data_IF_634940221448
#
_entry.id   IF_634940221448
#
_cell.length_a   1.000
_cell.length_b   1.000
_cell.length_c   1.000
_cell.angle_alpha   90.00
_cell.angle_beta   90.00
_cell.angle_gamma   90.00
#
_symmetry.space_group_name_H-M   'P 1'
#
loop_
_entity.id
_entity.type
_entity.pdbx_description
1 polymer ?
#
# COMPACT_ATOMS: atom_id res chain seq x y z
N UNK A 1 -28.74 -31.26 77.58
CA UNK A 1 -30.21 -30.11 77.04
C UNK A 1 -29.86 -28.85 77.00
N UNK A 2 -29.69 -28.07 77.96
CA UNK A 2 -29.34 -26.84 77.98
C UNK A 2 -27.83 -26.00 77.24
N UNK A 3 -27.26 -26.86 77.78
CA UNK A 3 -25.78 -26.65 77.42
C UNK A 3 -25.52 -27.19 75.56
N UNK A 4 -26.12 -28.12 75.20
CA UNK A 4 -25.89 -28.27 74.24
C UNK A 4 -26.63 -27.34 73.17
N UNK A 5 -27.95 -27.08 73.45
CA UNK A 5 -28.33 -25.90 73.04
C UNK A 5 -27.68 -24.76 72.30
N UNK A 6 -27.43 -24.43 73.75
CA UNK A 6 -26.62 -23.04 73.65
C UNK A 6 -24.98 -23.17 72.96
N UNK A 7 -24.58 -24.37 72.53
CA UNK A 7 -23.79 -24.63 71.77
C UNK A 7 -24.05 -24.82 70.18
N UNK A 8 -24.83 -25.51 69.78
CA UNK A 8 -25.30 -25.05 68.39
C UNK A 8 -25.84 -23.92 68.12
N UNK A 9 -26.35 -22.68 69.16
CA UNK A 9 -26.63 -21.77 69.38
C UNK A 9 -24.94 -20.34 68.89
N UNK A 10 -24.35 -20.88 69.18
CA UNK A 10 -22.99 -19.94 69.04
C UNK A 10 -22.41 -21.08 67.83
N UNK A 11 -22.55 -21.43 67.44
CA UNK A 11 -21.99 -21.84 66.08
C UNK A 11 -22.98 -21.70 64.72
N UNK A 12 -23.83 -21.28 65.00
CA UNK A 12 -25.04 -21.15 63.96
C UNK A 12 -24.91 -19.55 63.45
N UNK A 13 -24.58 -18.90 65.20
CA UNK A 13 -24.13 -17.44 64.80
C UNK A 13 -22.82 -17.30 63.96
N UNK A 14 -21.75 -18.14 65.10
CA UNK A 14 -20.63 -17.90 63.86
C UNK A 14 -20.38 -17.97 62.40
N UNK A 15 -21.09 -19.21 61.74
CA UNK A 15 -21.36 -19.90 60.74
C UNK A 15 -22.00 -18.43 60.09
N UNK A 16 -23.26 -17.95 60.47
CA UNK A 16 -23.82 -16.67 60.00
C UNK A 16 -23.09 -15.44 59.60
N UNK A 17 -21.95 -15.19 60.29
CA UNK A 17 -21.36 -14.07 60.82
C UNK A 17 -20.35 -14.45 59.85
N UNK A 18 -19.47 -15.60 59.07
CA UNK A 18 -18.71 -15.73 58.24
C UNK A 18 -19.20 -15.97 56.92
N UNK A 19 -20.34 -16.39 56.92
CA UNK A 19 -21.21 -16.15 55.74
C UNK A 19 -21.59 -14.73 55.12
N UNK A 20 -21.78 -13.89 56.05
CA UNK A 20 -22.25 -12.58 55.60
C UNK A 20 -20.33 -11.91 55.86
N UNK A 21 -19.80 -12.24 56.04
CA UNK A 21 -18.23 -11.76 55.63
C UNK A 21 -17.85 -11.72 54.19
N UNK A 22 -18.28 -13.31 54.12
CA UNK A 22 -18.15 -13.72 52.70
C UNK A 22 -19.26 -13.35 51.21
N UNK A 23 -20.30 -12.76 51.67
CA UNK A 23 -20.81 -12.35 50.94
C UNK A 23 -20.61 -10.66 50.76
N UNK A 24 -20.32 -9.82 51.60
CA UNK A 24 -19.26 -8.79 51.55
C UNK A 24 -18.15 -8.38 50.86
N UNK A 25 -17.48 -9.59 50.76
CA UNK A 25 -16.05 -10.00 49.95
C UNK A 25 -16.53 -9.85 48.59
N UNK A 26 -17.51 -10.74 47.72
CA UNK A 26 -18.21 -10.76 46.90
C UNK A 26 -18.51 -9.61 46.41
N UNK A 27 -19.57 -8.82 47.16
CA UNK A 27 -20.17 -7.65 47.07
C UNK A 27 -19.03 -6.54 46.01
N UNK A 28 -17.67 -6.76 46.96
CA UNK A 28 -16.85 -5.99 46.99
C UNK A 28 -15.95 -6.10 45.50
N UNK A 29 -15.82 -7.66 45.17
CA UNK A 29 -14.76 -7.52 44.09
C UNK A 29 -15.55 -7.85 42.96
N UNK A 30 -17.39 -7.67 43.19
CA UNK A 30 -18.49 -7.80 41.60
C UNK A 30 -17.97 -6.13 41.08
N UNK A 31 -18.14 -5.30 42.79
CA UNK A 31 -18.04 -3.59 42.22
C UNK A 31 -16.90 -3.76 40.93
N UNK A 32 -16.02 -4.14 42.00
CA UNK A 32 -14.80 -3.76 41.34
C UNK A 32 -13.99 -3.92 39.82
N UNK A 33 -15.27 -5.33 39.43
CA UNK A 33 -15.56 -5.73 37.81
C UNK A 33 -16.33 -5.55 36.82
N UNK A 34 -17.43 -4.45 37.79
CA UNK A 34 -17.92 -3.90 37.15
C UNK A 34 -17.47 -2.03 36.53
N UNK A 35 -16.59 -1.80 37.55
CA UNK A 35 -15.98 -1.05 37.03
C UNK A 35 -14.52 -0.96 36.07
N UNK A 36 -14.72 -1.82 36.21
CA UNK A 36 -13.42 -2.52 34.88
C UNK A 36 -14.18 -2.59 33.87
N UNK A 37 -15.05 -3.40 33.94
CA UNK A 37 -16.22 -3.24 32.38
C UNK A 37 -16.71 -2.44 32.39
N UNK A 38 -16.99 -0.95 32.70
CA UNK A 38 -17.45 0.13 32.36
C UNK A 38 -15.87 0.88 31.70
N UNK A 39 -14.72 1.09 32.62
CA UNK A 39 -13.61 0.94 31.91
C UNK A 39 -13.41 0.48 30.32
N UNK A 40 -13.49 -0.61 30.52
CA UNK A 40 -13.19 -1.56 29.24
C UNK A 40 -14.20 -0.90 28.24
N UNK A 41 -15.52 -0.50 28.22
CA UNK A 41 -16.45 -0.10 27.56
C UNK A 41 -15.95 1.15 27.08
N UNK A 42 -15.63 2.09 28.03
CA UNK A 42 -15.00 3.62 27.33
C UNK A 42 -14.16 2.95 26.46
N UNK A 43 -13.03 2.53 26.56
CA UNK A 43 -11.51 2.21 25.85
C UNK A 43 -12.27 1.64 24.84
N UNK A 44 -13.27 0.64 24.55
CA UNK A 44 -13.68 0.10 23.25
C UNK A 44 -14.49 1.03 22.20
N UNK A 45 -15.23 1.95 23.35
CA UNK A 45 -15.66 3.51 22.44
C UNK A 45 -14.66 4.22 21.13
N UNK A 46 -13.48 4.35 22.12
CA UNK A 46 -12.46 5.69 21.90
C UNK A 46 -12.00 4.67 20.83
N UNK A 47 -11.75 3.46 20.93
CA UNK A 47 -11.25 2.60 19.34
C UNK A 47 -12.09 2.94 18.83
N UNK A 48 -13.08 2.53 18.49
CA UNK A 48 -13.99 2.04 17.92
C UNK A 48 -14.11 3.63 16.41
N UNK A 49 -14.50 4.58 17.72
CA UNK A 49 -14.22 5.91 16.72
C UNK A 49 -13.03 6.38 16.04
N UNK A 50 -11.85 5.72 16.60
CA UNK A 50 -10.88 5.79 15.70
C UNK A 50 -10.27 5.02 15.06
N UNK A 51 -10.66 3.89 14.53
CA UNK A 51 -11.23 2.75 13.63
C UNK A 51 -12.24 3.51 12.61
N UNK A 52 -13.15 4.45 13.06
CA UNK A 52 -13.92 4.83 12.06
C UNK A 52 -13.56 6.42 11.24
N UNK A 53 -12.72 6.75 12.12
CA UNK A 53 -12.00 7.82 11.50
C UNK A 53 -10.78 7.15 10.77
N UNK A 54 -9.80 6.30 10.62
CA UNK A 54 -8.78 5.90 9.99
C UNK A 54 -10.00 5.09 8.38
N UNK A 55 -10.81 4.23 8.61
CA UNK A 55 -11.41 4.05 7.76
C UNK A 55 -12.14 4.81 6.71
N UNK A 56 -12.70 6.33 7.03
CA UNK A 56 -12.58 7.50 6.53
C UNK A 56 -11.82 8.10 5.71
N UNK A 57 -10.43 8.47 6.44
CA UNK A 57 -9.69 8.84 5.54
C UNK A 57 -8.62 7.57 4.37
N UNK A 58 -8.88 6.46 4.85
CA UNK A 58 -8.58 5.58 3.86
C UNK A 58 -9.48 5.69 2.79
N UNK A 59 -10.70 5.68 2.87
CA UNK A 59 -11.87 5.77 1.72
C UNK A 59 -11.11 7.34 0.79
N UNK A 60 -11.39 8.14 1.66
CA UNK A 60 -10.39 9.94 1.05
C UNK A 60 -9.57 8.97 0.12
N UNK A 61 -7.88 8.62 1.08
CA UNK A 61 -7.24 8.53 0.47
C UNK A 61 -7.13 7.50 -0.99
N UNK A 62 -7.69 6.29 -1.19
CA UNK A 62 -8.41 5.85 -2.35
C UNK A 62 -9.18 5.78 -2.91
N UNK A 63 -9.85 7.14 -3.02
CA UNK A 63 -10.67 8.24 -4.17
C UNK A 63 -9.45 9.15 -5.24
N UNK A 64 -8.55 9.69 -4.41
CA UNK A 64 -7.73 11.13 -4.47
C UNK A 64 -6.82 10.41 -5.02
N UNK A 65 -5.70 9.25 -4.32
CA UNK A 65 -4.34 8.40 -4.89
C UNK A 65 -4.83 7.21 -5.61
N UNK A 66 -5.56 7.58 -7.06
CA UNK A 66 -5.94 6.24 -8.01
C UNK A 66 -4.67 5.65 -8.42
N UNK A 67 -3.81 4.73 -7.99
CA UNK A 67 -2.57 3.73 -8.27
C UNK A 67 -2.32 4.29 -9.64
N UNK A 68 -3.65 3.78 -11.07
CA UNK A 68 -3.35 3.65 -12.24
C UNK A 68 -3.10 5.54 -12.59
N UNK A 69 -3.40 6.14 -12.03
CA UNK A 69 -3.55 7.67 -12.43
C UNK A 69 -2.10 8.24 -11.90
N UNK A 70 -2.13 7.78 -10.84
CA UNK A 70 -0.32 8.42 -9.82
C UNK A 70 0.81 7.93 -10.88
N UNK A 71 1.26 6.03 -11.17
CA UNK A 71 2.07 5.78 -12.01
C UNK A 71 2.27 6.16 -13.39
N UNK A 72 0.80 6.91 -13.85
CA UNK A 72 0.78 7.33 -15.64
C UNK A 72 1.25 9.34 -15.30
N UNK A 73 0.89 10.00 -14.02
CA UNK A 73 1.22 11.19 -13.77
C UNK A 73 2.82 10.90 -13.65
N UNK A 74 3.57 10.04 -12.98
CA UNK A 74 4.93 9.81 -12.73
C UNK A 74 5.99 9.78 -14.12
N UNK A 75 5.12 8.51 -14.90
CA UNK A 75 5.78 8.64 -15.89
C UNK A 75 5.98 9.71 -16.98
N UNK A 76 4.82 10.55 -17.01
CA UNK A 76 4.23 11.43 -17.58
C UNK A 76 5.16 12.32 -17.12
N UNK A 77 5.63 13.05 -16.25
CA UNK A 77 6.44 13.89 -15.67
C UNK A 77 7.77 13.99 -15.50
N UNK A 78 8.30 12.33 -15.21
CA UNK A 78 9.38 12.32 -15.10
C UNK A 78 10.84 12.72 -16.79
N UNK A 79 10.13 11.78 -17.52
CA UNK A 79 10.87 13.02 -18.37
C UNK A 79 11.15 14.22 -18.78
N UNK A 80 10.02 14.80 -18.24
CA UNK A 80 10.47 16.17 -18.59
C UNK A 80 10.88 16.83 -17.20
N UNK A 81 11.65 16.16 -16.46
CA UNK A 81 12.03 16.70 -15.44
C UNK A 81 13.74 16.34 -15.02
N UNK A 82 13.74 15.15 -16.26
CA UNK A 82 14.93 14.95 -16.91
C UNK A 82 15.71 13.81 -15.84
N UNK A 83 16.53 14.82 -14.97
CA UNK A 83 17.26 13.74 -13.61
C UNK A 83 16.14 13.76 -12.18
N UNK A 84 15.69 12.59 -12.14
CA UNK A 84 14.91 12.89 -10.94
C UNK A 84 15.89 11.85 -9.55
N UNK A 85 16.09 13.09 -8.87
CA UNK A 85 16.76 12.43 -7.27
C UNK A 85 15.89 12.16 -6.58
N UNK A 86 16.57 10.96 -5.34
CA UNK A 86 15.35 11.02 -4.06
C UNK A 86 16.65 10.66 -3.33
N UNK A 87 16.74 11.36 -2.21
CA UNK A 87 18.01 11.07 -1.38
C UNK A 87 19.22 10.92 -1.68
N UNK A 88 19.90 11.95 -3.02
CA UNK A 88 21.39 11.52 -3.21
C UNK A 88 20.94 10.52 -4.50
N UNK A 89 20.31 9.66 -4.42
CA UNK A 89 20.26 8.49 -5.48
C UNK A 89 19.44 9.03 -6.99
N UNK A 90 20.28 8.39 -8.30
CA UNK A 90 19.07 9.06 -9.30
C UNK A 90 17.89 7.48 -9.49
N UNK A 91 16.82 8.00 -9.63
CA UNK A 91 15.34 7.05 -9.73
C UNK A 91 15.25 7.51 -11.42
N UNK A 92 15.45 6.13 -11.98
CA UNK A 92 15.01 6.15 -13.37
C UNK A 92 13.43 5.25 -12.99
N UNK A 93 12.52 6.58 -13.97
CA UNK A 93 10.96 5.97 -14.21
C UNK A 93 10.95 5.63 -15.91
N UNK A 94 10.47 4.51 -15.75
CA UNK A 94 10.04 3.61 -16.99
C UNK A 94 8.65 3.41 -17.55
N UNK A 95 8.01 3.67 -18.44
CA UNK A 95 6.52 3.55 -18.62
C UNK A 95 6.94 2.01 -18.47
N UNK A 96 5.10 1.56 -17.99
CA UNK A 96 4.65 0.36 -17.65
C UNK A 96 4.72 -0.50 -19.04
N UNK A 97 5.17 -0.92 -19.68
CA UNK A 97 5.02 -2.12 -21.10
C UNK A 97 4.45 -3.66 -20.75
N UNK A 98 3.80 -4.07 -21.06
CA UNK A 98 3.52 -5.47 -21.21
C UNK A 98 4.48 -6.02 -21.81
N UNK A 99 5.03 -7.27 -21.42
CA UNK A 99 6.46 -8.38 -21.61
C UNK A 99 6.30 -8.30 -23.33
N UNK A 100 5.07 -8.62 -23.84
CA UNK A 100 5.25 -8.45 -25.41
C UNK A 100 5.57 -7.02 -25.90
N UNK A 101 5.02 -5.84 -25.86
CA UNK A 101 5.48 -4.62 -25.96
C UNK A 101 7.15 -4.52 -25.50
N UNK A 102 7.33 -4.47 -24.42
CA UNK A 102 8.64 -4.44 -24.29
C UNK A 102 9.65 -5.61 -24.88
N UNK A 103 9.73 -6.95 -25.22
CA UNK A 103 10.76 -7.48 -26.15
C UNK A 103 10.50 -7.47 -27.45
N UNK A 104 9.26 -7.05 -27.90
CA UNK A 104 9.24 -5.99 -29.69
C UNK A 104 9.93 -4.80 -29.23
N UNK A 105 10.03 -3.97 -28.21
CA UNK A 105 10.97 -2.85 -28.40
C UNK A 105 12.54 -3.56 -28.49
N UNK A 106 12.77 -4.36 -27.88
CA UNK A 106 13.89 -4.96 -27.51
C UNK A 106 14.54 -5.55 -29.08
N UNK A 107 13.85 -5.58 -29.74
CA UNK A 107 14.14 -6.33 -31.24
C UNK A 107 14.39 -5.10 -31.74
N UNK A 108 14.32 -4.02 -31.46
CA UNK A 108 14.77 -2.86 -32.33
C UNK A 108 16.50 -2.16 -31.72
N UNK A 109 16.80 -2.86 -30.45
CA UNK A 109 17.91 -2.51 -29.84
C UNK A 109 19.10 -2.42 -31.09
N UNK A 110 19.23 -3.35 -32.01
CA UNK A 110 20.47 -3.12 -33.12
C UNK A 110 19.87 -1.21 -33.60
N UNK A 111 19.04 -1.25 -34.13
CA UNK A 111 18.38 -0.16 -34.66
C UNK A 111 18.64 1.14 -34.18
N UNK A 112 18.47 0.87 -33.01
CA UNK A 112 19.16 2.26 -31.78
C UNK A 112 20.16 2.05 -31.62
N UNK A 113 21.19 1.07 -31.16
CA UNK A 113 22.57 1.26 -31.60
C UNK A 113 23.26 2.34 -33.00
N UNK A 114 22.91 1.53 -34.08
CA UNK A 114 23.21 2.12 -35.16
C UNK A 114 23.11 3.44 -35.24
N UNK A 115 21.45 3.71 -34.84
CA UNK A 115 20.92 5.55 -34.91
C UNK A 115 22.09 5.82 -34.29
N UNK A 116 22.33 5.69 -33.35
CA UNK A 116 22.77 6.44 -31.95
C UNK A 116 24.50 6.46 -32.38
N UNK A 117 24.87 5.77 -32.77
CA UNK A 117 26.58 5.68 -33.51
C UNK A 117 26.30 7.28 -35.23
N UNK A 118 24.89 6.37 -36.03
CA UNK A 118 25.14 7.54 -37.03
C UNK A 118 24.88 8.86 -36.40
N UNK A 119 24.19 9.48 -35.29
CA UNK A 119 23.67 10.40 -34.73
C UNK A 119 22.49 10.80 -35.45
N UNK A 120 21.72 10.01 -35.71
CA UNK A 120 20.38 9.80 -36.17
C UNK A 120 19.22 10.33 -35.45
N UNK A 121 18.84 11.59 -35.54
CA UNK A 121 17.53 11.63 -34.75
C UNK A 121 15.95 10.69 -34.59
N UNK A 122 16.05 9.86 -33.89
CA UNK A 122 14.85 8.57 -33.56
C UNK A 122 14.16 9.15 -32.52
N UNK A 123 12.65 8.28 -32.67
CA UNK A 123 11.52 8.14 -31.50
C UNK A 123 11.19 7.06 -31.84
N UNK A 124 10.81 5.95 -30.49
CA UNK A 124 9.98 5.03 -30.60
C UNK A 124 8.91 5.14 -29.66
N UNK A 125 7.85 4.87 -30.64
CA UNK A 125 6.27 5.82 -30.18
C UNK A 125 5.50 4.12 -29.74
N UNK A 126 4.93 4.09 -28.91
CA UNK A 126 3.84 3.43 -28.57
C UNK A 126 2.76 3.03 -29.86
N UNK A 127 2.65 1.46 -29.56
CA UNK A 127 3.42 0.57 -29.00
C UNK A 127 4.52 -0.05 -29.15
N UNK A 128 5.11 0.03 -30.74
CA UNK A 128 6.37 -0.22 -31.18
C UNK A 128 6.45 0.35 -32.57
N UNK A 129 6.85 1.42 -33.20
CA UNK A 129 6.61 2.08 -33.82
C UNK A 129 7.85 3.11 -34.12
N UNK A 130 8.90 2.62 -35.05
CA UNK A 130 10.17 3.36 -35.13
C UNK A 130 10.07 4.48 -36.04
N UNK A 131 10.04 5.85 -35.62
CA UNK A 131 10.14 7.10 -36.13
C UNK A 131 11.72 7.46 -36.33
N UNK A 132 11.48 7.81 -37.70
CA UNK A 132 13.10 8.30 -38.44
C UNK A 132 13.01 9.50 -39.10
N UNK A 133 13.77 10.69 -38.61
CA UNK A 133 13.83 12.25 -38.66
C UNK A 133 14.92 12.33 -39.72
N UNK A 134 15.10 11.88 -40.46
CA UNK A 134 16.30 11.96 -41.75
C UNK A 134 15.67 13.02 -42.91
N UNK A 135 14.55 12.37 -43.67
CA UNK A 135 14.04 12.81 -44.87
C UNK A 135 12.62 12.94 -44.66
N UNK A 136 12.01 13.95 -43.72
CA UNK A 136 10.78 13.38 -43.55
C UNK A 136 10.80 12.28 -42.38
N UNK A 137 9.43 11.93 -42.31
CA UNK A 137 9.08 11.18 -41.31
C UNK A 137 8.58 10.33 -41.53
N UNK A 138 9.66 8.87 -41.65
CA UNK A 138 9.84 7.67 -42.19
C UNK A 138 9.05 6.70 -40.93
N UNK A 139 8.52 5.86 -40.43
CA UNK A 139 8.18 4.98 -39.73
C UNK A 139 8.25 3.56 -40.31
N UNK A 140 8.72 2.68 -38.91
CA UNK A 140 9.09 1.29 -39.20
C UNK A 140 7.92 0.27 -38.10
N UNK A 141 7.30 -0.33 -38.59
CA UNK A 141 7.06 -0.91 -37.46
C UNK A 141 7.36 -2.66 -37.04
N UNK A 142 8.30 -2.90 -38.64
CA UNK A 142 8.88 -4.42 -38.83
C UNK A 142 10.69 -4.18 -38.26
N UNK A 143 11.38 -4.84 -37.77
CA UNK A 143 12.98 -4.55 -37.13
C UNK A 143 13.84 -4.43 -38.13
N UNK A 144 13.70 -5.53 -38.89
CA UNK A 144 14.55 -6.12 -40.27
C UNK A 144 14.01 -5.04 -41.34
N UNK A 145 12.76 -4.55 -41.43
CA UNK A 145 12.87 -3.40 -42.29
C UNK A 145 13.78 -2.12 -42.39
N UNK A 146 13.18 -1.75 -40.97
CA UNK A 146 13.81 -0.73 -40.01
C UNK A 146 15.49 -0.93 -40.35
N UNK A 147 15.82 -2.06 -39.94
CA UNK A 147 17.67 -2.18 -39.98
C UNK A 147 18.17 -2.10 -41.48
N UNK A 148 17.24 -2.45 -42.84
CA UNK A 148 18.24 -2.17 -43.54
C UNK A 148 18.14 -1.10 -44.50
N UNK A 149 16.83 -0.31 -43.93
CA UNK A 149 16.98 1.02 -44.22
C UNK A 149 17.48 1.95 -43.63
N UNK A 150 18.27 1.96 -42.35
CA UNK A 150 19.31 2.31 -41.81
C UNK A 150 20.51 2.02 -42.45
N UNK A 151 20.93 0.90 -42.75
CA UNK A 151 21.90 0.50 -43.46
C UNK A 151 22.54 1.09 -44.43
N UNK A 152 21.42 1.38 -45.61
CA UNK A 152 21.48 2.14 -46.50
C UNK A 152 21.50 3.67 -46.43
N UNK A 153 21.24 3.74 -45.40
CA UNK A 153 21.84 5.43 -45.35
C UNK A 153 22.66 6.05 -45.81
N UNK A 154 23.10 7.20 -46.03
CA UNK A 154 24.41 7.81 -46.48
C UNK A 154 25.42 8.26 -44.83
N UNK A 155 26.39 8.07 -44.74
CA UNK A 155 27.16 8.50 -43.44
C UNK A 155 26.94 9.71 -43.04
#
# INVERSE_FOLDING_TARGET
>A
MARDISSIYALLKETSEEQESKLNAIQSAMRAVEAKLTDIGARLGNAMSRIDFLEDANRAWRLTLQPHKVRQRIAEAAPKIGKVSWDGHHIMVFPDYSKLVSEKRAAFNQCKRLLHKRRVKFSLMYPVVLTLKVEGRREFTDPKKALTYIRSLPP
#
